data_IF_602407651878
#
_entry.id   IF_602407651878
#
_cell.length_a   1.000
_cell.length_b   1.000
_cell.length_c   1.000
_cell.angle_alpha   90.00
_cell.angle_beta   90.00
_cell.angle_gamma   90.00
#
_symmetry.space_group_name_H-M   'P 1'
#
loop_
_entity.id
_entity.type
_entity.pdbx_description
1 polymer ?
#
# COMPACT_ATOMS: atom_id res chain seq x y z
N UNK A 1 6.39 36.06 -6.78
CA UNK A 1 7.52 35.23 -5.90
C UNK A 1 7.49 34.23 -5.03
N UNK A 2 6.17 34.49 -4.42
CA UNK A 2 5.94 33.60 -3.14
C UNK A 2 5.11 32.18 -3.91
N UNK A 3 3.91 32.60 -4.37
CA UNK A 3 3.34 31.50 -4.32
C UNK A 3 3.54 30.74 -5.86
N UNK A 4 4.04 31.51 -6.91
CA UNK A 4 4.68 30.81 -7.95
C UNK A 4 5.65 29.34 -7.90
N UNK A 5 6.58 29.94 -7.19
CA UNK A 5 7.61 28.58 -6.31
C UNK A 5 6.88 27.48 -5.51
N UNK A 6 5.42 27.83 -4.68
CA UNK A 6 5.21 26.52 -3.96
C UNK A 6 4.30 26.15 -5.53
N UNK A 7 4.12 26.50 -5.97
CA UNK A 7 3.02 25.50 -6.94
C UNK A 7 3.75 24.80 -8.05
N UNK A 8 4.97 25.17 -8.31
CA UNK A 8 5.79 24.50 -8.92
C UNK A 8 6.55 23.35 -8.10
N UNK A 9 7.23 23.72 -6.79
CA UNK A 9 7.28 23.02 -5.87
C UNK A 9 5.95 21.74 -5.37
N UNK A 10 4.85 21.57 -5.66
CA UNK A 10 3.88 20.93 -5.50
C UNK A 10 3.97 19.50 -6.82
N UNK A 11 4.00 20.91 -7.78
CA UNK A 11 3.95 19.77 -9.44
C UNK A 11 5.44 19.19 -9.73
N UNK A 12 6.37 19.61 -9.03
CA UNK A 12 7.66 18.62 -9.10
C UNK A 12 7.63 17.36 -8.30
N UNK A 13 7.26 17.62 -6.87
CA UNK A 13 6.44 16.52 -5.82
C UNK A 13 6.08 15.41 -6.83
N UNK A 14 5.08 15.61 -7.48
CA UNK A 14 4.11 15.13 -7.87
C UNK A 14 4.51 14.30 -9.27
N UNK A 15 5.33 14.96 -9.94
CA UNK A 15 6.07 14.15 -11.50
C UNK A 15 6.96 13.86 -10.56
N UNK A 16 7.91 14.12 -9.40
CA UNK A 16 9.04 12.53 -8.94
C UNK A 16 8.12 11.41 -8.43
N UNK A 17 7.39 11.71 -7.88
CA UNK A 17 6.80 10.50 -6.98
C UNK A 17 6.00 9.52 -8.33
N UNK A 18 5.38 9.98 -9.33
CA UNK A 18 4.85 9.42 -10.51
C UNK A 18 6.09 9.11 -11.37
N UNK A 19 7.08 9.59 -11.50
CA UNK A 19 8.23 9.03 -12.59
C UNK A 19 8.87 8.00 -11.60
N UNK A 20 8.93 7.85 -10.25
CA UNK A 20 9.71 6.86 -9.58
C UNK A 20 9.04 5.47 -9.64
N UNK A 21 7.56 5.55 -9.51
CA UNK A 21 6.83 4.43 -9.48
C UNK A 21 6.69 4.16 -11.17
N UNK A 22 6.45 4.55 -11.97
CA UNK A 22 6.89 4.58 -13.49
C UNK A 22 8.18 3.70 -13.72
N UNK A 23 9.00 4.68 -13.31
CA UNK A 23 10.67 3.71 -13.27
C UNK A 23 10.43 2.49 -12.62
N UNK A 24 10.37 2.40 -11.18
CA UNK A 24 9.88 0.81 -10.80
C UNK A 24 9.43 -0.21 -11.65
N UNK A 25 7.94 0.28 -12.38
CA UNK A 25 7.12 -0.81 -12.71
C UNK A 25 8.16 -1.16 -14.38
N UNK A 26 9.19 -0.38 -15.00
CA UNK A 26 9.87 -0.85 -16.09
C UNK A 26 11.03 -1.13 -15.97
N UNK A 27 11.86 -1.19 -14.53
CA UNK A 27 13.10 -1.98 -14.22
C UNK A 27 12.71 -2.90 -13.68
N UNK A 28 12.02 -3.45 -12.81
CA UNK A 28 11.19 -4.52 -11.75
C UNK A 28 10.62 -5.48 -12.97
N UNK A 29 12.23 -6.76 -12.72
CA UNK A 29 11.23 -8.00 -13.60
C UNK A 29 9.43 -8.27 -13.06
N UNK A 30 9.15 -8.62 -14.25
CA UNK A 30 7.57 -9.05 -13.78
C UNK A 30 7.51 -10.18 -14.02
N UNK A 31 6.98 -11.41 -13.04
CA UNK A 31 6.99 -12.55 -13.13
C UNK A 31 5.43 -12.77 -12.49
N UNK A 32 4.99 -12.99 -13.56
CA UNK A 32 3.31 -13.21 -13.16
C UNK A 32 3.24 -15.00 -12.78
N UNK A 33 3.14 -14.68 -11.46
CA UNK A 33 2.97 -15.97 -10.69
C UNK A 33 1.47 -15.62 -10.03
N UNK A 34 0.67 -16.70 -10.30
CA UNK A 34 -0.61 -16.71 -9.36
C UNK A 34 -0.41 -17.10 -8.06
N UNK A 35 0.82 -18.03 -7.61
CA UNK A 35 0.63 -18.40 -5.89
C UNK A 35 1.67 -17.32 -5.40
N UNK A 36 2.21 -16.07 -6.34
CA UNK A 36 2.87 -14.51 -5.67
C UNK A 36 1.92 -13.81 -5.54
N UNK A 37 0.21 -14.22 -6.07
CA UNK A 37 -0.98 -12.82 -5.81
C UNK A 37 -1.80 -13.14 -4.89
N UNK A 38 -1.63 -14.48 -4.50
CA UNK A 38 -2.51 -15.61 -3.53
C UNK A 38 -1.88 -14.96 -1.73
N UNK A 39 -2.81 -14.51 -1.32
CA UNK A 39 -2.78 -14.33 0.30
C UNK A 39 -2.14 -15.71 0.88
N UNK A 40 -1.23 -14.73 1.66
CA UNK A 40 -0.21 -15.98 2.10
C UNK A 40 -1.29 -16.84 3.36
N UNK A 41 -1.31 -17.90 2.62
CA UNK A 41 -2.20 -19.14 3.80
C UNK A 41 -1.60 -20.49 3.19
N UNK A 42 -0.40 -20.69 2.95
CA UNK A 42 -0.24 -21.90 2.42
C UNK A 42 -0.55 -22.90 1.52
N UNK A 43 -1.69 -21.85 1.33
CA UNK A 43 -2.08 -22.41 0.06
C UNK A 43 -3.65 -23.53 0.09
N UNK A 44 -4.21 -22.71 1.58
CA UNK A 44 -5.14 -23.02 1.87
C UNK A 44 -6.57 -21.74 1.27
N UNK A 45 -7.56 -21.70 1.32
CA UNK A 45 -8.43 -20.54 1.04
C UNK A 45 -8.49 -19.86 2.16
N UNK A 46 -8.85 -18.46 2.53
CA UNK A 46 -9.04 -17.46 2.70
C UNK A 46 -10.23 -17.48 3.92
N UNK A 47 -10.21 -18.65 4.69
CA UNK A 47 -11.90 -18.41 5.54
C UNK A 47 -11.60 -17.95 6.96
N UNK A 48 -11.95 -17.03 6.79
CA UNK A 48 -12.00 -16.17 8.51
C UNK A 48 -13.20 -15.20 8.14
N UNK A 49 -13.72 -14.52 9.45
CA UNK A 49 -14.28 -13.71 9.40
C UNK A 49 -14.02 -12.80 8.76
N UNK A 50 -14.25 -11.43 8.09
CA UNK A 50 -14.22 -10.54 7.58
C UNK A 50 -14.10 -9.22 8.35
N UNK A 51 -14.02 -9.38 9.34
CA UNK A 51 -14.50 -8.97 10.82
C UNK A 51 -13.88 -9.21 12.17
N UNK A 52 -12.75 -10.05 12.17
CA UNK A 52 -12.09 -10.08 13.44
C UNK A 52 -12.12 -8.53 14.17
N UNK A 53 -12.38 -8.46 15.39
CA UNK A 53 -12.13 -7.07 16.07
C UNK A 53 -10.93 -7.31 17.02
N UNK A 54 -9.24 -6.90 16.30
CA UNK A 54 -8.56 -6.56 17.02
C UNK A 54 -8.96 -6.27 18.53
N UNK A 55 -8.44 -7.44 19.35
CA UNK A 55 -8.52 -6.82 20.74
C UNK A 55 -7.38 -5.53 21.32
N UNK A 56 -8.36 -4.41 21.07
CA UNK A 56 -7.92 -3.19 21.84
C UNK A 56 -7.52 -3.23 23.15
N UNK A 57 -6.30 -3.57 23.68
CA UNK A 57 -6.25 -2.91 25.19
C UNK A 57 -5.81 -1.60 24.80
N UNK A 58 -6.17 -0.53 25.91
CA UNK A 58 -7.37 -0.68 27.02
C UNK A 58 -8.89 -0.79 27.21
N UNK A 59 -9.23 -1.75 26.95
CA UNK A 59 -10.80 -1.92 27.86
C UNK A 59 -10.76 -3.71 28.46
N UNK A 60 -9.90 -3.26 29.28
CA UNK A 60 -9.94 -4.27 30.31
C UNK A 60 -11.14 -3.90 30.94
N UNK A 61 -12.50 -3.97 30.85
CA UNK A 61 -13.69 -3.24 31.65
C UNK A 61 -14.64 -3.75 31.22
N UNK A 62 -14.70 -5.44 31.34
CA UNK A 62 -16.15 -6.19 31.06
C UNK A 62 -16.40 -6.57 32.40
N UNK A 63 -16.98 -5.96 33.35
CA UNK A 63 -17.47 -6.08 34.64
C UNK A 63 -19.39 -6.09 34.20
#
# INVERSE_FOLDING_TARGET
MGSEAIIVFLIAGIAMVAGSNFLSSLISHKSDNPQKRQPYESGMGTIGPTRVQFKVGDSFLDL
#
